data_IF_564951436138
#
_entry.id   IF_564951436138
#
_cell.length_a   1.000
_cell.length_b   1.000
_cell.length_c   1.000
_cell.angle_alpha   90.00
_cell.angle_beta   90.00
_cell.angle_gamma   90.00
#
_symmetry.space_group_name_H-M   'P 1'
#
loop_
_entity.id
_entity.type
_entity.pdbx_description
1 polymer ?
#
# COMPACT_ATOMS: atom_id res chain seq x y z
N UNK A 1 -8.88 16.54 -13.94
CA UNK A 1 -7.59 16.82 -12.94
C UNK A 1 -5.99 17.27 -13.61
N UNK A 2 -5.37 17.91 -13.00
CA UNK A 2 -3.74 18.41 -12.60
C UNK A 2 -3.12 17.20 -12.22
N UNK A 3 -2.08 16.63 -12.67
CA UNK A 3 -0.87 15.74 -12.31
C UNK A 3 -0.19 16.79 -11.76
N UNK A 4 0.26 16.71 -10.86
CA UNK A 4 1.19 17.23 -9.97
C UNK A 4 2.09 16.80 -8.91
N UNK A 5 3.04 16.51 -9.10
CA UNK A 5 4.17 16.79 -8.20
C UNK A 5 4.64 17.84 -7.21
N UNK A 6 3.78 16.83 -6.10
CA UNK A 6 4.74 17.56 -4.30
C UNK A 6 6.41 17.56 -3.91
N UNK A 7 7.06 17.95 -3.89
CA UNK A 7 8.77 17.87 -3.20
C UNK A 7 8.45 18.07 -1.42
N UNK A 8 9.06 17.39 -0.77
CA UNK A 8 9.74 17.94 0.58
C UNK A 8 11.14 17.75 0.38
N UNK A 9 11.52 18.52 0.92
CA UNK A 9 12.90 18.82 1.25
C UNK A 9 13.62 18.91 2.22
N UNK A 10 14.49 18.07 3.34
CA UNK A 10 15.05 18.79 4.57
C UNK A 10 16.23 18.79 3.51
N UNK A 11 17.06 20.54 4.14
CA UNK A 11 18.14 20.64 3.55
C UNK A 11 19.17 20.29 4.69
N UNK A 12 20.68 20.09 4.65
CA UNK A 12 21.55 20.15 5.01
C UNK A 12 21.34 20.72 6.56
N UNK A 13 21.17 22.10 6.60
CA UNK A 13 20.96 23.25 7.77
C UNK A 13 20.10 22.69 8.41
N UNK A 14 19.06 21.63 8.23
CA UNK A 14 18.14 21.32 8.73
C UNK A 14 16.97 21.85 8.20
N UNK A 15 16.54 22.70 7.58
CA UNK A 15 15.17 23.72 7.01
C UNK A 15 14.56 22.73 6.05
N UNK A 16 13.62 23.02 6.29
CA UNK A 16 12.21 21.89 5.60
C UNK A 16 11.53 22.65 4.35
N UNK A 17 11.44 22.45 3.43
CA UNK A 17 11.21 22.97 2.05
C UNK A 17 9.55 22.35 0.93
N UNK A 18 9.13 23.34 0.96
CA UNK A 18 7.76 22.68 -0.07
C UNK A 18 7.76 23.03 -1.36
N UNK A 19 7.65 22.21 -2.47
CA UNK A 19 7.53 22.96 -3.90
C UNK A 19 6.63 22.08 -4.51
N UNK A 20 5.75 22.35 -5.62
CA UNK A 20 4.81 21.69 -6.43
C UNK A 20 5.54 21.75 -7.86
N UNK A 21 5.14 21.30 -8.76
CA UNK A 21 5.20 21.28 -10.42
C UNK A 21 4.01 20.22 -10.82
N UNK A 22 3.38 21.03 -11.79
CA UNK A 22 2.64 19.98 -13.17
C UNK A 22 3.41 19.19 -14.22
N UNK A 23 3.73 17.93 -13.75
CA UNK A 23 4.04 16.84 -14.41
C UNK A 23 5.47 16.88 -13.87
N UNK A 24 5.74 17.26 -12.65
CA UNK A 24 7.00 16.76 -12.18
C UNK A 24 7.65 15.50 -11.97
N UNK A 25 9.07 15.54 -12.48
CA UNK A 25 9.25 14.01 -12.15
C UNK A 25 9.52 13.75 -10.59
N UNK A 26 9.29 12.07 -10.50
CA UNK A 26 9.19 11.67 -9.21
C UNK A 26 9.98 10.38 -9.07
N UNK A 27 10.63 9.64 -9.77
CA UNK A 27 11.18 8.36 -9.67
C UNK A 27 12.54 8.88 -9.82
N UNK A 28 13.21 10.14 -9.97
CA UNK A 28 14.49 10.09 -10.11
C UNK A 28 15.26 9.05 -9.75
N UNK A 29 15.43 9.04 -10.76
CA UNK A 29 16.30 7.66 -11.94
C UNK A 29 17.31 7.93 -12.22
N UNK A 30 18.02 9.37 -11.89
CA UNK A 30 19.03 9.78 -12.13
C UNK A 30 19.87 10.69 -11.23
N UNK A 31 21.00 10.73 -10.94
CA UNK A 31 21.65 11.70 -10.37
C UNK A 31 21.46 13.46 -10.73
N UNK A 32 21.41 13.17 -12.13
CA UNK A 32 21.48 14.70 -12.15
C UNK A 32 19.55 14.96 -12.34
N UNK A 33 18.76 14.13 -12.22
CA UNK A 33 17.42 14.69 -11.44
C UNK A 33 17.26 15.34 -10.61
N UNK A 34 17.98 13.82 -9.81
CA UNK A 34 18.00 14.57 -8.47
C UNK A 34 18.41 15.95 -8.03
N UNK A 35 20.17 16.07 -8.35
CA UNK A 35 20.43 16.90 -8.21
C UNK A 35 19.55 18.68 -8.93
N UNK A 36 18.89 18.69 -10.26
CA UNK A 36 18.46 19.64 -10.83
C UNK A 36 16.84 19.93 -9.58
N UNK A 37 16.21 18.84 -8.99
CA UNK A 37 15.28 18.77 -8.54
C UNK A 37 15.47 19.50 -6.66
N UNK A 38 16.85 19.33 -6.17
CA UNK A 38 16.79 19.88 -5.01
C UNK A 38 17.46 21.40 -5.77
N UNK A 39 18.36 21.69 -6.45
CA UNK A 39 18.48 22.94 -6.90
C UNK A 39 16.81 23.66 -6.92
N UNK A 40 16.32 23.46 -7.70
CA UNK A 40 14.85 23.98 -8.17
C UNK A 40 14.24 24.34 -6.36
N UNK A 41 14.01 23.52 -5.60
CA UNK A 41 13.65 23.24 -4.61
C UNK A 41 13.94 24.55 -3.44
N UNK A 42 15.33 24.99 -3.40
CA UNK A 42 16.28 25.52 -3.35
C UNK A 42 15.69 27.05 -3.61
N UNK A 43 15.27 27.27 -5.01
CA UNK A 43 15.63 28.34 -5.91
C UNK A 43 14.24 28.98 -5.49
N UNK A 44 13.01 28.00 -6.15
CA UNK A 44 11.47 28.53 -6.24
C UNK A 44 10.87 28.15 -5.19
N UNK A 45 10.99 26.59 -4.19
CA UNK A 45 10.60 26.34 -3.05
C UNK A 45 9.82 27.37 -2.00
N UNK A 46 9.12 27.30 -1.15
CA UNK A 46 8.79 27.86 0.05
C UNK A 46 9.06 26.93 1.31
N UNK A 47 10.12 27.61 2.19
CA UNK A 47 10.17 27.64 3.64
C UNK A 47 9.08 26.81 4.33
N UNK A 48 8.71 25.48 5.00
CA UNK A 48 7.99 25.09 5.72
C UNK A 48 7.87 25.78 7.28
N UNK A 49 6.60 26.22 7.29
CA UNK A 49 6.46 26.89 9.08
C UNK A 49 5.08 26.23 9.38
N UNK A 50 5.39 26.05 10.75
CA UNK A 50 4.40 25.36 11.16
C UNK A 50 2.85 25.68 11.15
N UNK A 51 2.77 27.31 11.17
CA UNK A 51 1.28 28.16 10.79
C UNK A 51 1.04 27.85 8.95
N UNK A 52 2.21 26.90 8.33
CA UNK A 52 1.81 27.24 6.93
C UNK A 52 0.13 26.56 6.39
N UNK A 53 -0.40 26.55 5.27
CA UNK A 53 -1.16 26.35 4.95
C UNK A 53 -0.98 24.46 4.54
N UNK A 54 -1.74 23.97 4.42
CA UNK A 54 -2.40 22.52 3.92
C UNK A 54 -1.62 22.80 2.36
N UNK A 55 -0.25 21.76 2.11
CA UNK A 55 -0.04 22.08 0.69
C UNK A 55 -0.04 20.63 -0.48
N UNK A 56 -0.28 19.38 0.51
CA UNK A 56 0.18 18.77 -0.43
C UNK A 56 -1.30 17.74 0.23
N UNK A 57 -2.38 17.72 -0.69
CA UNK A 57 -3.87 17.41 -1.06
C UNK A 57 -4.12 16.67 -1.97
N UNK A 58 -5.49 16.45 -2.33
CA UNK A 58 -6.10 15.61 -3.73
C UNK A 58 -5.66 16.39 -4.88
N UNK A 59 -5.49 17.33 -5.08
CA UNK A 59 -4.20 17.87 -6.33
C UNK A 59 -2.97 17.39 -6.52
N UNK A 60 -2.47 16.62 -5.70
CA UNK A 60 -1.29 16.21 -5.31
C UNK A 60 -0.98 14.85 -6.15
N UNK A 61 -1.04 14.48 -7.13
CA UNK A 61 -1.18 12.88 -7.60
C UNK A 61 0.25 12.42 -7.25
N UNK A 62 1.43 12.71 -7.15
CA UNK A 62 2.42 12.52 -7.06
C UNK A 62 3.23 12.93 -6.10
N UNK A 63 4.02 12.42 -4.85
CA UNK A 63 5.02 13.18 -4.38
C UNK A 63 6.72 12.42 -4.01
N UNK A 64 7.05 13.19 -3.81
CA UNK A 64 8.99 13.04 -3.57
C UNK A 64 9.19 13.39 -2.38
N UNK A 65 9.85 12.78 -1.05
CA UNK A 65 10.34 13.33 0.01
C UNK A 65 12.07 13.19 -0.09
N UNK A 66 12.84 14.05 0.20
CA UNK A 66 14.22 14.00 0.43
C UNK A 66 14.91 14.44 1.91
N UNK A 67 15.27 13.75 2.48
CA UNK A 67 16.04 14.30 3.71
C UNK A 67 17.75 14.27 3.29
N UNK A 68 18.32 15.34 3.22
CA UNK A 68 19.81 15.45 2.95
C UNK A 68 20.22 14.74 3.82
N UNK A 69 20.38 15.42 5.16
CA UNK A 69 21.03 15.23 6.89
C UNK A 69 20.68 13.45 6.69
N UNK A 70 19.96 12.97 6.82
CA UNK A 70 19.64 11.71 7.32
C UNK A 70 19.94 10.70 5.83
N UNK A 71 20.01 10.58 4.64
CA UNK A 71 20.32 10.38 3.54
C UNK A 71 18.67 9.28 3.04
N UNK A 72 17.41 10.11 3.55
CA UNK A 72 16.41 9.38 3.39
C UNK A 72 15.89 9.77 1.79
N UNK A 73 15.40 8.68 1.06
CA UNK A 73 14.05 9.54 -0.12
C UNK A 73 13.20 8.67 -0.21
N UNK A 74 11.74 8.99 -0.20
CA UNK A 74 10.85 8.12 -0.53
C UNK A 74 10.28 8.81 -1.92
N UNK A 75 9.31 8.33 -2.47
CA UNK A 75 8.28 8.69 -3.78
C UNK A 75 6.92 8.16 -3.47
N UNK A 76 6.23 8.00 -4.18
CA UNK A 76 4.99 7.65 -4.49
C UNK A 76 4.42 8.27 -6.08
N UNK A 77 4.31 7.48 -7.05
CA UNK A 77 3.72 7.44 -8.16
C UNK A 77 2.43 8.44 -8.34
N UNK A 78 1.39 8.62 -9.45
CA UNK A 78 0.33 8.86 -9.82
C UNK A 78 -0.34 7.20 -9.63
N UNK A 79 -1.17 6.85 -9.09
CA UNK A 79 -1.98 5.65 -9.57
C UNK A 79 -2.06 5.57 -11.30
N UNK A 80 -1.55 4.37 -11.47
CA UNK A 80 -1.36 4.31 -13.02
C UNK A 80 -1.86 3.13 -13.23
N UNK A 81 -2.66 2.76 -12.98
CA UNK A 81 -3.13 0.72 -13.85
C UNK A 81 -1.63 0.23 -14.94
N UNK A 82 -1.10 -0.70 -13.69
CA UNK A 82 0.06 -1.45 -14.73
C UNK A 82 0.97 -1.22 -14.38
N UNK A 83 1.31 0.08 -13.27
CA UNK A 83 2.70 0.17 -12.22
C UNK A 83 2.76 -1.24 -11.11
N UNK A 84 4.06 -2.05 -11.09
CA UNK A 84 3.77 -2.69 -10.35
C UNK A 84 4.60 -2.31 -9.07
N UNK A 85 4.60 -1.75 -8.37
CA UNK A 85 5.23 -0.99 -7.39
C UNK A 85 6.27 -1.63 -6.34
N UNK A 86 6.26 -2.92 -6.29
CA UNK A 86 7.31 -3.47 -5.90
C UNK A 86 8.40 -3.33 -7.02
N UNK A 87 8.11 -3.67 -8.23
CA UNK A 87 9.64 -3.67 -9.08
C UNK A 87 9.96 -2.49 -9.21
N UNK A 88 9.14 -1.27 -8.97
CA UNK A 88 9.07 0.17 -8.92
C UNK A 88 10.50 0.31 -7.69
N UNK A 89 9.74 -0.04 -6.53
CA UNK A 89 10.75 0.20 -5.24
C UNK A 89 11.72 -0.54 -5.03
N UNK A 90 11.58 -1.97 -5.55
CA UNK A 90 13.36 -2.22 -6.31
C UNK A 90 14.19 -1.70 -7.07
N UNK A 91 13.87 -1.24 -8.16
CA UNK A 91 14.36 -0.35 -8.97
C UNK A 91 15.11 1.12 -8.26
N UNK A 92 14.05 1.95 -7.13
CA UNK A 92 14.85 2.61 -6.47
C UNK A 92 15.75 2.49 -5.94
N UNK A 93 15.43 1.30 -4.94
CA UNK A 93 16.80 0.90 -4.10
C UNK A 93 18.02 0.52 -4.67
N UNK A 94 17.81 -0.17 -5.71
CA UNK A 94 19.14 -0.71 -6.74
C UNK A 94 19.68 0.58 -7.59
N UNK A 95 19.65 1.41 -7.46
CA UNK A 95 19.30 2.74 -8.61
C UNK A 95 21.24 3.17 -7.67
N UNK A 96 22.17 3.23 -8.58
CA UNK A 96 23.40 3.41 -7.89
C UNK A 96 24.07 5.16 -7.73
N UNK A 97 22.85 5.71 -8.12
CA UNK A 97 23.23 7.21 -7.47
C UNK A 97 22.15 7.23 -6.11
N UNK A 98 21.63 6.65 -5.59
CA UNK A 98 21.11 6.70 -4.71
C UNK A 98 22.22 5.46 -3.44
N UNK A 99 23.15 4.61 -3.49
CA UNK A 99 24.12 4.19 -3.04
C UNK A 99 24.41 4.90 -1.70
N UNK A 100 24.20 4.71 -0.47
CA UNK A 100 24.19 4.80 0.88
C UNK A 100 22.72 5.94 1.08
N UNK A 101 21.88 5.74 0.79
CA UNK A 101 20.78 6.43 0.91
C UNK A 101 20.07 5.21 1.67
N UNK A 102 18.84 5.67 2.57
CA UNK A 102 17.42 4.69 2.42
C UNK A 102 16.44 4.87 1.55
N UNK A 103 16.70 4.64 0.23
CA UNK A 103 16.26 5.08 -0.64
C UNK A 103 14.81 3.95 -1.30
N UNK A 104 13.45 4.37 -1.37
CA UNK A 104 12.22 3.69 -1.87
C UNK A 104 11.32 4.27 -1.86
N UNK A 105 9.91 3.33 -2.18
CA UNK A 105 8.86 3.73 -2.99
C UNK A 105 7.76 4.55 -1.05
N UNK A 106 6.84 5.30 -1.17
CA UNK A 106 6.15 5.84 -0.09
C UNK A 106 5.11 5.12 -0.09
N UNK A 107 4.81 3.80 0.60
CA UNK A 107 3.68 2.83 0.54
C UNK A 107 2.66 3.23 1.51
N UNK A 108 2.72 4.41 2.64
CA UNK A 108 2.09 5.17 2.98
C UNK A 108 1.20 6.33 2.14
N UNK A 109 1.72 6.49 1.05
CA UNK A 109 1.33 7.58 -0.04
C UNK A 109 2.01 8.89 0.59
N UNK A 110 1.34 10.14 0.82
CA UNK A 110 1.09 11.06 0.88
C UNK A 110 1.80 11.46 2.31
N UNK A 111 1.20 10.55 3.39
CA UNK A 111 1.09 10.67 4.54
C UNK A 111 2.71 10.29 4.77
N UNK A 112 3.16 8.99 4.52
CA UNK A 112 4.95 8.35 5.18
C UNK A 112 5.56 9.70 4.29
N UNK A 113 5.40 11.04 3.39
CA UNK A 113 6.42 11.67 3.17
C UNK A 113 6.06 12.62 4.23
N UNK A 114 5.41 12.79 5.10
CA UNK A 114 5.79 13.68 6.52
C UNK A 114 6.23 12.52 7.41
N UNK A 115 6.77 11.83 7.38
CA UNK A 115 7.83 10.83 8.53
C UNK A 115 9.36 10.71 7.87
N UNK A 116 9.39 11.32 6.53
CA UNK A 116 10.68 11.28 6.00
C UNK A 116 11.18 12.57 6.54
N UNK A 117 10.21 13.51 6.57
CA UNK A 117 10.90 15.15 6.33
C UNK A 117 10.03 15.83 8.12
N UNK A 118 10.89 15.60 8.51
CA UNK A 118 10.26 15.90 10.12
C UNK A 118 9.91 17.13 10.39
N UNK A 119 8.63 17.47 10.74
CA UNK A 119 7.54 18.77 10.63
C UNK A 119 6.65 19.05 9.79
N UNK A 120 7.04 18.41 8.56
CA UNK A 120 6.01 18.24 7.54
C UNK A 120 4.81 17.35 7.71
N UNK A 121 4.27 17.20 8.13
CA UNK A 121 3.04 16.10 8.72
C UNK A 121 2.16 17.22 8.38
N UNK A 122 2.07 19.13 9.16
CA UNK A 122 1.08 19.31 8.99
C UNK A 122 0.94 20.35 7.66
N UNK A 123 1.68 19.94 6.57
CA UNK A 123 1.71 20.48 5.28
C UNK A 123 0.63 19.51 4.38
N UNK A 124 0.32 18.19 5.16
CA UNK A 124 -0.15 16.80 4.76
C UNK A 124 -1.47 17.16 4.56
N UNK A 125 -2.66 17.06 3.73
CA UNK A 125 -3.88 16.92 4.01
C UNK A 125 -3.93 14.85 4.34
N UNK A 126 -4.19 14.68 5.54
CA UNK A 126 -4.65 13.02 5.59
C UNK A 126 -5.71 12.69 4.50
N UNK A 127 -5.48 11.63 4.49
CA UNK A 127 -6.45 10.42 3.88
C UNK A 127 -7.84 10.38 4.81
N UNK A 128 -9.00 10.73 4.22
CA UNK A 128 -10.27 10.43 4.43
C UNK A 128 -10.27 9.37 4.91
N UNK A 129 -10.33 8.26 5.83
CA UNK A 129 -10.33 7.62 7.04
C UNK A 129 -11.72 7.29 7.08
N UNK A 130 -12.82 7.27 7.03
CA UNK A 130 -14.20 7.52 7.23
C UNK A 130 -14.45 6.31 7.19
N UNK A 131 -14.92 5.40 8.19
CA UNK A 131 -14.95 4.18 8.63
C UNK A 131 -16.53 3.61 8.38
N UNK A 132 -17.25 2.62 7.63
CA UNK A 132 -18.52 2.43 7.47
C UNK A 132 -18.60 1.60 8.73
N UNK A 133 -19.69 1.95 9.29
CA UNK A 133 -20.33 0.24 9.99
C UNK A 133 -19.94 -0.97 9.57
N UNK A 134 -19.83 -1.88 10.92
CA UNK A 134 -19.57 -3.44 10.11
C UNK A 134 -20.96 -3.92 9.40
N UNK A 135 -22.25 -3.74 9.93
CA UNK A 135 -23.50 -3.88 9.08
C UNK A 135 -23.53 -3.55 7.66
N UNK A 136 -22.58 -2.94 7.00
CA UNK A 136 -22.72 -2.09 6.08
C UNK A 136 -21.58 -2.88 5.08
N UNK A 137 -21.12 -3.98 5.89
CA UNK A 137 -19.82 -5.12 4.58
C UNK A 137 -20.55 -4.79 3.30
N UNK A 138 -19.51 -4.29 2.16
CA UNK A 138 -20.57 -4.41 1.27
C UNK A 138 -19.59 -6.17 0.16
N UNK A 139 -20.47 -6.88 0.63
CA UNK A 139 -20.05 -8.12 0.12
C UNK A 139 -20.75 -8.14 -1.65
N UNK A 140 -19.60 -8.48 -2.30
CA UNK A 140 -20.24 -8.84 -3.78
C UNK A 140 -21.17 -9.69 -3.97
N UNK A 141 -22.12 -9.42 -5.17
CA UNK A 141 -22.96 -10.29 -5.63
C UNK A 141 -22.34 -11.08 -5.98
N UNK A 142 -23.13 -12.75 -4.99
CA UNK A 142 -22.27 -14.11 -5.52
C UNK A 142 -22.87 -14.32 -7.15
N UNK A 143 -23.23 -14.02 -7.54
CA UNK A 143 -23.86 -14.10 -9.38
C UNK A 143 -23.02 -13.42 -10.13
N UNK A 144 -21.70 -12.67 -9.77
CA UNK A 144 -21.84 -11.35 -10.69
C UNK A 144 -19.96 -11.04 -10.17
N UNK A 145 -19.70 -11.89 -8.74
CA UNK A 145 -18.16 -11.55 -8.13
C UNK A 145 -16.75 -11.83 -9.22
N UNK A 146 -17.05 -12.76 -9.97
CA UNK A 146 -16.29 -13.14 -10.87
C UNK A 146 -15.95 -12.03 -12.39
N UNK A 147 -17.00 -10.98 -12.25
CA UNK A 147 -16.74 -9.79 -13.11
C UNK A 147 -16.78 -8.35 -12.92
N UNK A 148 -16.90 -8.31 -11.95
CA UNK A 148 -16.61 -7.40 -10.87
C UNK A 148 -14.74 -6.91 -10.53
N UNK A 149 -13.84 -5.16 -10.94
CA UNK A 149 -12.78 -5.36 -9.44
C UNK A 149 -13.00 -5.16 -8.14
N UNK A 150 -12.78 -6.37 -7.49
CA UNK A 150 -13.11 -6.18 -5.96
C UNK A 150 -12.04 -6.40 -4.93
N UNK A 151 -12.12 -6.35 -3.83
CA UNK A 151 -10.77 -6.81 -2.40
C UNK A 151 -10.98 -8.24 -2.12
N UNK A 152 -10.11 -8.99 -2.55
CA UNK A 152 -10.17 -10.81 -1.65
C UNK A 152 -10.03 -10.48 -0.07
N UNK A 153 -10.77 -11.05 0.64
CA UNK A 153 -10.27 -11.58 1.84
C UNK A 153 -10.19 -12.86 2.29
N UNK A 154 -9.48 -13.49 2.84
CA UNK A 154 -9.55 -15.04 3.14
C UNK A 154 -8.85 -15.23 4.11
N UNK A 155 -9.78 -16.41 5.01
CA UNK A 155 -9.88 -16.90 6.20
C UNK A 155 -9.24 -17.88 6.15
N UNK A 156 -7.60 -17.96 6.56
CA UNK A 156 -7.26 -19.57 6.91
C UNK A 156 -7.81 -19.76 8.45
N UNK A 157 -8.83 -20.77 8.64
CA UNK A 157 -9.14 -21.13 9.90
C UNK A 157 -8.22 -22.31 10.71
N UNK A 158 -8.65 -22.15 11.91
CA UNK A 158 -7.59 -23.12 12.90
C UNK A 158 -7.39 -24.15 12.50
N UNK A 159 -8.70 -25.00 11.88
CA UNK A 159 -8.44 -26.44 10.77
C UNK A 159 -7.78 -26.43 9.34
N UNK A 160 -7.28 -25.43 9.32
CA UNK A 160 -6.21 -25.13 7.96
C UNK A 160 -7.52 -25.41 6.54
N UNK A 161 -8.85 -24.47 7.00
CA UNK A 161 -9.57 -24.55 5.90
C UNK A 161 -9.19 -22.67 4.96
N UNK A 162 -9.47 -23.00 4.05
CA UNK A 162 -9.27 -21.10 3.38
C UNK A 162 -10.69 -20.67 2.85
N UNK A 163 -11.26 -19.71 3.35
CA UNK A 163 -12.28 -19.19 3.30
C UNK A 163 -12.28 -17.60 2.40
N UNK A 164 -12.67 -17.90 1.02
CA UNK A 164 -12.63 -16.93 0.69
C UNK A 164 -13.77 -15.81 0.43
N UNK A 165 -13.89 -14.64 0.72
CA UNK A 165 -14.81 -13.47 0.83
C UNK A 165 -14.78 -12.46 -0.38
N UNK A 166 -15.42 -12.02 -1.32
CA UNK A 166 -15.02 -10.64 -2.01
C UNK A 166 -15.58 -9.13 -1.61
N UNK A 167 -15.02 -8.36 -1.48
CA UNK A 167 -15.82 -6.96 -1.40
C UNK A 167 -16.25 -6.47 -2.68
N UNK A 168 -17.02 -5.50 -2.95
CA UNK A 168 -17.02 -4.72 -3.67
C UNK A 168 -16.27 -3.36 -3.78
N UNK A 169 -15.71 -3.07 -5.09
CA UNK A 169 -15.03 -1.94 -5.36
C UNK A 169 -16.14 -0.32 -4.87
N UNK A 170 -16.92 -0.69 -5.45
CA UNK A 170 -18.01 0.53 -5.40
C UNK A 170 -18.39 1.49 -4.43
N UNK A 171 -17.77 0.83 -3.18
CA UNK A 171 -18.39 1.00 -2.07
C UNK A 171 -17.30 2.22 -1.14
N UNK A 172 -15.84 1.64 -1.91
CA UNK A 172 -14.78 2.61 -1.17
C UNK A 172 -14.38 3.36 -1.79
N UNK A 173 -14.87 5.02 -0.99
CA UNK A 173 -13.88 6.35 -1.60
C UNK A 173 -12.59 6.22 -1.48
N UNK A 174 -11.96 5.12 -0.85
CA UNK A 174 -10.52 4.54 -0.48
C UNK A 174 -10.29 3.57 -0.99
N UNK A 175 -10.01 3.65 -1.72
CA UNK A 175 -9.28 2.49 -2.94
C UNK A 175 -8.25 1.13 -2.03
N UNK A 176 -8.99 0.68 -0.72
CA UNK A 176 -8.60 -0.20 0.27
C UNK A 176 -9.07 -0.74 0.95
N UNK A 177 -9.23 -2.12 1.33
CA UNK A 177 -9.73 -2.96 2.32
C UNK A 177 -9.53 -2.81 3.54
N UNK A 178 -8.35 -1.91 3.79
CA UNK A 178 -7.78 -1.78 5.25
C UNK A 178 -8.38 -1.28 5.68
N UNK A 179 -9.28 -0.38 5.99
CA UNK A 179 -10.58 0.47 6.87
C UNK A 179 -11.74 -0.80 7.59
N UNK A 180 -11.61 -1.85 6.95
CA UNK A 180 -12.58 -2.99 7.44
C UNK A 180 -11.58 -3.40 8.35
N UNK A 181 -10.78 -3.61 8.21
CA UNK A 181 -9.48 -4.96 9.64
C UNK A 181 -9.66 -3.66 10.62
N UNK A 182 -9.92 -2.57 10.80
CA UNK A 182 -10.21 -1.80 12.03
C UNK A 182 -10.80 -2.34 13.05
N UNK A 183 -12.20 -3.10 12.58
CA UNK A 183 -13.23 -3.96 13.37
C UNK A 183 -12.69 -5.41 13.93
N UNK A 184 -11.21 -5.70 13.50
CA UNK A 184 -10.95 -6.79 14.11
C UNK A 184 -11.11 -7.99 14.43
N UNK A 185 -10.91 -8.90 15.24
CA UNK A 185 -11.93 -9.94 14.50
C UNK A 185 -13.38 -9.95 14.84
N UNK A 186 -14.20 -8.97 14.85
CA UNK A 186 -15.81 -8.48 14.84
C UNK A 186 -15.72 -8.81 13.35
N UNK A 187 -14.79 -8.43 12.34
CA UNK A 187 -15.17 -8.90 10.51
C UNK A 187 -14.87 -10.15 10.63
N UNK A 188 -13.99 -11.21 11.05
CA UNK A 188 -14.00 -12.31 10.74
C UNK A 188 -15.71 -13.31 10.91
N UNK A 189 -16.19 -12.82 12.57
CA UNK A 189 -17.20 -13.00 12.57
C UNK A 189 -18.55 -13.20 11.75
N UNK A 190 -18.72 -11.58 11.60
CA UNK A 190 -18.94 -11.28 10.43
C UNK A 190 -19.08 -11.74 8.78
N UNK A 191 -18.06 -12.16 8.46
CA UNK A 191 -17.84 -12.66 6.93
C UNK A 191 -18.19 -14.03 7.28
N UNK A 192 -18.01 -15.06 8.51
CA UNK A 192 -18.62 -16.57 8.76
C UNK A 192 -19.93 -16.73 8.30
N UNK A 193 -20.60 -15.43 8.55
CA UNK A 193 -22.08 -15.32 8.66
C UNK A 193 -22.49 -15.99 7.04
N UNK A 194 -21.55 -15.72 6.03
CA UNK A 194 -21.61 -16.50 4.95
C UNK A 194 -21.00 -17.08 4.43
N UNK A 195 -21.54 -17.53 3.42
CA UNK A 195 -20.89 -18.66 2.52
C UNK A 195 -19.69 -18.24 1.69
N UNK A 196 -18.83 -18.85 1.90
CA UNK A 196 -17.14 -18.36 1.16
C UNK A 196 -17.23 -18.65 -0.75
N UNK A 197 -16.76 -17.58 -1.32
CA UNK A 197 -16.78 -17.34 -2.28
C UNK A 197 -15.35 -18.67 -3.01
N UNK A 198 -15.59 -19.14 -4.28
CA UNK A 198 -14.99 -19.54 -4.88
C UNK A 198 -13.36 -18.86 -5.37
N UNK A 199 -12.26 -18.80 -5.48
CA UNK A 199 -10.95 -18.30 -5.34
C UNK A 199 -11.07 -17.76 -7.29
N UNK A 200 -10.93 -16.13 -6.62
CA UNK A 200 -11.17 -15.51 -7.91
C UNK A 200 -9.62 -15.46 -8.68
N UNK A 201 -10.27 -14.73 -10.23
CA UNK A 201 -9.11 -14.78 -11.03
C UNK A 201 -7.92 -13.03 -10.75
N UNK A 202 -7.19 -13.26 -11.23
CA UNK A 202 -6.01 -12.39 -10.71
C UNK A 202 -6.51 -10.61 -11.62
N UNK A 203 -7.23 -10.90 -12.46
CA UNK A 203 -7.53 -9.45 -13.07
C UNK A 203 -9.07 -8.72 -12.80
N UNK A 204 -9.32 -9.22 -11.53
CA UNK A 204 -10.43 -8.96 -10.86
C UNK A 204 -10.50 -8.98 -9.66
N UNK A 205 -9.14 -9.08 -8.90
CA UNK A 205 -8.79 -8.15 -7.34
C UNK A 205 -7.45 -7.39 -7.53
N UNK A 206 -7.70 -6.03 -6.92
CA UNK A 206 -6.53 -4.84 -6.66
C UNK A 206 -6.11 -4.83 -5.63
N UNK A 207 -6.89 -5.55 -4.50
CA UNK A 207 -6.50 -5.41 -3.17
C UNK A 207 -6.53 -7.12 -2.40
N UNK A 208 -6.02 -7.20 -1.31
CA UNK A 208 -6.76 -8.52 -0.54
C UNK A 208 -5.64 -8.30 0.45
N UNK A 209 -6.42 -9.24 1.41
CA UNK A 209 -6.01 -9.93 3.00
C UNK A 209 -6.03 -11.65 3.66
N UNK A 210 -5.07 -11.80 3.90
CA UNK A 210 -5.13 -13.49 4.68
C UNK A 210 -5.12 -12.80 5.54
N UNK A 211 -5.97 -13.50 6.47
CA UNK A 211 -6.59 -13.47 8.15
C UNK A 211 -5.68 -15.51 8.89
N UNK A 212 -5.24 -14.67 8.91
CA UNK A 212 -4.46 -16.63 9.66
C UNK A 212 -4.89 -16.86 10.95
N UNK A 213 -5.93 -17.38 11.38
CA UNK A 213 -6.17 -17.51 12.76
C UNK A 213 -5.58 -18.83 13.33
N UNK A 214 -5.08 -19.60 12.88
CA UNK A 214 -4.18 -20.50 13.47
C UNK A 214 -2.31 -19.35 14.46
N UNK A 215 -2.42 -19.07 12.65
CA UNK A 215 -0.66 -18.68 12.87
C UNK A 215 -0.67 -17.41 13.31
N UNK A 216 -1.92 -16.42 13.32
CA UNK A 216 -2.22 -15.26 14.20
C UNK A 216 -1.49 -13.84 13.23
N UNK A 217 -1.60 -14.29 11.93
CA UNK A 217 -0.85 -13.14 11.34
C UNK A 217 -1.91 -13.05 10.35
N UNK A 218 -1.88 -11.43 10.59
CA UNK A 218 -2.59 -10.61 9.43
C UNK A 218 -1.63 -10.09 8.21
N UNK A 219 -1.87 -10.19 7.08
CA UNK A 219 -1.20 -10.38 5.54
C UNK A 219 -1.96 -9.61 4.87
N UNK A 220 -1.52 -8.68 4.02
CA UNK A 220 -2.17 -7.32 3.04
C UNK A 220 -1.29 -7.08 1.88
N UNK A 221 -1.95 -7.19 0.82
CA UNK A 221 -1.66 -6.15 -0.54
C UNK A 221 -2.65 -5.50 -1.12
N UNK A 222 -2.38 -4.46 -1.67
CA UNK A 222 -2.95 -3.00 -2.19
C UNK A 222 -2.24 -2.85 -3.46
N UNK A 223 -2.80 -2.64 -4.74
CA UNK A 223 -1.91 -1.86 -6.00
C UNK A 223 -2.03 -0.28 -5.53
N UNK A 224 -2.67 0.24 -4.21
CA UNK A 224 -2.67 0.96 -3.63
C UNK A 224 -1.93 1.17 -2.73
N UNK A 225 -1.62 2.76 -2.19
CA UNK A 225 -1.15 3.07 -0.73
C UNK A 225 -1.79 3.05 0.27
N UNK A 226 -1.38 2.26 1.53
CA UNK A 226 -1.87 2.31 3.14
C UNK A 226 -1.27 3.18 3.50
N UNK A 227 -2.32 4.62 4.11
CA UNK A 227 -1.87 5.57 5.23
C UNK A 227 -1.51 4.97 6.30
N UNK A 228 -0.44 5.31 6.78
CA UNK A 228 0.01 5.18 7.88
C UNK A 228 -0.71 5.21 9.47
N UNK A 229 -1.21 6.06 9.37
CA UNK A 229 -2.55 6.18 10.56
C UNK A 229 -3.49 4.64 9.95
N UNK A 230 -3.95 4.81 8.93
CA UNK A 230 -5.19 3.76 8.76
C UNK A 230 -4.33 2.50 9.50
N UNK A 231 -2.40 2.27 8.82
CA UNK A 231 -2.18 0.87 9.57
C UNK A 231 -1.84 0.65 10.55
N UNK A 232 -1.58 1.70 11.36
CA UNK A 232 -1.84 1.87 13.11
C UNK A 232 -3.21 1.15 13.59
N UNK A 233 -4.06 1.94 13.43
CA UNK A 233 -5.36 1.64 13.56
C UNK A 233 -5.46 -0.15 13.34
N UNK A 234 -5.41 -0.12 12.24
CA UNK A 234 -5.37 -1.93 11.72
C UNK A 234 -4.49 -2.46 12.97
N UNK A 235 -2.97 -2.01 13.02
CA UNK A 235 -2.08 -2.86 14.47
C UNK A 235 -2.70 -2.71 15.52
N UNK A 236 -3.82 -1.85 15.86
CA UNK A 236 -4.64 -1.75 17.22
C UNK A 236 -5.72 -2.73 17.38
N UNK A 237 -6.36 -2.58 16.16
CA UNK A 237 -7.77 -3.74 16.26
C UNK A 237 -6.84 -5.13 16.29
N UNK A 238 -5.82 -4.93 15.73
CA UNK A 238 -5.32 -6.97 16.10
C UNK A 238 -3.93 -7.18 17.03
N UNK A 239 -4.55 -7.10 18.47
CA UNK A 239 -3.25 -7.17 19.78
C UNK A 239 -2.22 -7.95 19.16
N UNK A 240 -0.86 -8.21 19.20
CA UNK A 240 -0.25 -9.30 18.88
C UNK A 240 -0.21 -9.92 17.67
N UNK A 241 -0.94 -9.51 16.69
CA UNK A 241 -0.94 -10.26 15.55
C UNK A 241 0.13 -9.13 14.54
N UNK A 242 0.78 -9.75 13.83
CA UNK A 242 2.08 -9.34 12.87
C UNK A 242 1.23 -8.66 11.68
N UNK A 243 1.17 -7.60 11.69
CA UNK A 243 0.47 -6.85 10.17
C UNK A 243 1.60 -6.79 9.04
N UNK A 244 1.51 -7.51 8.26
CA UNK A 244 2.38 -7.22 7.21
C UNK A 244 1.88 -7.40 5.74
N UNK A 245 2.78 -6.51 4.68
CA UNK A 245 2.45 -6.02 3.53
C UNK A 245 3.07 -7.53 2.80
N UNK A 246 2.29 -8.29 1.69
CA UNK A 246 2.63 -9.15 0.98
C UNK A 246 2.93 -8.35 -0.34
N UNK A 247 4.41 -9.13 -1.13
CA UNK A 247 4.75 -8.48 -2.34
C UNK A 247 3.56 -9.53 -3.51
N UNK A 248 3.53 -9.11 -4.66
CA UNK A 248 3.54 -9.96 -5.70
C UNK A 248 1.90 -9.82 -6.03
N UNK A 249 1.17 -9.24 -5.02
CA UNK A 249 -0.13 -9.29 -5.28
C UNK A 249 -0.93 -10.34 -4.97
N UNK A 250 -1.69 -11.12 -6.42
CA UNK A 250 -2.75 -12.42 -5.71
C UNK A 250 -1.80 -13.31 -5.60
N UNK A 251 -0.59 -13.45 -6.56
CA UNK A 251 0.45 -14.58 -6.36
C UNK A 251 0.83 -14.64 -4.63
N UNK A 252 1.18 -13.42 -3.82
CA UNK A 252 1.67 -13.29 -2.69
C UNK A 252 0.53 -14.21 -2.08
N UNK A 253 -0.34 -14.06 -2.14
CA UNK A 253 -1.81 -13.91 -1.53
C UNK A 253 -2.11 -15.68 -1.45
N UNK A 254 -1.90 -16.04 -3.01
CA UNK A 254 -1.96 -17.64 -2.65
C UNK A 254 -1.16 -18.47 -1.96
N UNK A 255 0.19 -17.75 -2.09
CA UNK A 255 1.34 -18.36 -1.49
C UNK A 255 1.27 -18.07 -0.03
N UNK A 256 0.42 -17.20 0.48
CA UNK A 256 0.31 -17.26 1.94
C UNK A 256 -0.63 -18.05 2.22
N UNK A 257 -1.93 -18.49 1.70
CA UNK A 257 -3.00 -19.12 2.00
C UNK A 257 -2.57 -21.19 1.56
N UNK A 258 -1.34 -20.85 1.20
CA UNK A 258 -0.96 -22.45 0.95
C UNK A 258 -1.34 -22.95 -0.14
N UNK A 259 -1.80 -22.40 -1.54
CA UNK A 259 -2.78 -22.57 -2.52
C UNK A 259 -1.80 -22.26 -3.79
N UNK A 260 -1.54 -22.90 -4.88
CA UNK A 260 -1.03 -22.68 -6.12
C UNK A 260 -2.06 -22.56 -6.90
N UNK A 261 -2.57 -22.26 -7.49
CA UNK A 261 -3.65 -22.22 -8.67
C UNK A 261 -2.72 -21.50 -9.85
N UNK A 262 -2.82 -22.13 -10.74
CA UNK A 262 -2.11 -22.01 -12.61
C UNK A 262 -2.99 -21.36 -13.51
N UNK A 263 -4.58 -21.41 -13.07
CA UNK A 263 -6.13 -20.93 -13.44
C UNK A 263 -5.64 -19.65 -13.06
N UNK A 264 -5.74 -19.39 -11.60
CA UNK A 264 -6.28 -18.03 -11.15
C UNK A 264 -4.55 -16.90 -12.00
N UNK A 265 -3.95 -17.53 -11.76
CA UNK A 265 -2.74 -16.93 -12.27
C UNK A 265 -2.29 -16.02 -13.26
N UNK A 266 -2.23 -15.51 -13.89
CA UNK A 266 -1.63 -15.01 -15.16
C UNK A 266 0.11 -15.51 -15.51
N UNK A 267 0.52 -15.74 -16.79
CA UNK A 267 1.78 -16.61 -16.85
C UNK A 267 3.14 -16.11 -16.59
N UNK A 268 2.95 -15.13 -15.70
CA UNK A 268 4.21 -14.74 -15.02
C UNK A 268 4.35 -14.95 -13.17
N UNK A 269 3.24 -15.12 -12.90
CA UNK A 269 2.86 -15.35 -11.61
C UNK A 269 3.57 -16.74 -10.98
N UNK A 270 4.66 -17.49 -11.82
CA UNK A 270 4.95 -18.85 -10.51
C UNK A 270 6.07 -18.91 -10.44
N UNK A 271 6.91 -17.73 -10.78
CA UNK A 271 8.11 -17.35 -10.33
C UNK A 271 8.20 -16.01 -9.05
N UNK A 272 6.93 -15.56 -9.18
CA UNK A 272 6.54 -14.62 -7.94
C UNK A 272 5.86 -15.28 -7.12
N UNK A 273 5.30 -16.69 -6.94
CA UNK A 273 4.70 -17.15 -5.67
C UNK A 273 5.79 -17.66 -5.22
N UNK A 274 6.57 -18.44 -5.81
CA UNK A 274 7.87 -19.31 -5.55
C UNK A 274 8.70 -18.26 -4.41
N UNK A 275 8.83 -17.24 -5.17
CA UNK A 275 9.74 -15.78 -4.69
C UNK A 275 8.71 -15.23 -3.02
N UNK A 276 7.47 -15.12 -3.21
CA UNK A 276 6.53 -14.71 -1.84
C UNK A 276 6.43 -15.88 -1.20
N UNK A 277 6.75 -17.11 -1.43
CA UNK A 277 6.51 -18.01 -0.60
C UNK A 277 7.56 -18.44 0.40
N UNK A 278 9.29 -18.40 -0.34
CA UNK A 278 10.39 -18.47 0.29
C UNK A 278 10.37 -16.65 1.53
N UNK A 279 9.74 -15.73 1.16
CA UNK A 279 9.55 -14.70 2.28
C UNK A 279 8.65 -15.00 3.19
N UNK A 280 7.38 -15.56 3.26
CA UNK A 280 6.48 -15.52 4.13
C UNK A 280 7.33 -15.85 6.09
N UNK A 281 6.95 -15.38 6.73
CA UNK A 281 7.06 -16.03 7.99
C UNK A 281 6.02 -15.53 8.73
N UNK A 282 5.23 -16.78 9.54
CA UNK A 282 5.77 -17.98 9.50
C UNK A 282 5.41 -18.39 8.10
N UNK A 283 6.09 -20.20 8.17
CA UNK A 283 6.18 -20.92 6.66
C UNK A 283 4.29 -21.11 7.26
N UNK A 284 3.58 -20.85 5.70
CA UNK A 284 2.08 -20.96 5.99
C UNK A 284 2.01 -23.18 5.84
N UNK A 285 0.89 -22.81 6.46
CA UNK A 285 0.74 -24.77 7.01
C UNK A 285 0.38 -25.46 5.73
N UNK A 286 1.05 -26.51 5.38
CA UNK A 286 -0.44 -27.58 4.03
C UNK A 286 -1.76 -27.57 4.82
N UNK A 287 -2.19 -27.01 3.55
CA UNK A 287 -4.10 -27.07 3.87
C UNK A 287 -4.43 -28.06 4.19
N UNK A 288 -5.84 -28.37 4.89
CA UNK A 288 -6.77 -29.88 5.04
C UNK A 288 -7.39 -29.66 3.32
N UNK A 289 -7.41 -30.66 2.33
CA UNK A 289 -8.25 -31.12 1.14
C UNK A 289 -9.78 -31.38 1.98
#
# INVERSE_FOLDING_TARGET
>A
MGCYTGYLLRDDDGSSWWAETKWGAWDLTDEAARTEVIDWVRADGSLLTPEGPVRFGASTCRGVALDLRDLVFRTFPCDLKGIHHEGLDMRIRKARHWDGWDAGFAWGGREELGDVVPGARHVIEPYDLSFRPLAELPLADRDEWALDEGHLISVVTADLHVLDYQLERRFTDADSLLPWLVHGSALVDALREEAPYETPWEDSVDAGVVIDLDQRVLNYWSDDFVPSRLLADVQGAWPGWPVRRLPYGLAGHLAATGRRDDEALASHADAEWDVARRALRPDPRPLRG
#
